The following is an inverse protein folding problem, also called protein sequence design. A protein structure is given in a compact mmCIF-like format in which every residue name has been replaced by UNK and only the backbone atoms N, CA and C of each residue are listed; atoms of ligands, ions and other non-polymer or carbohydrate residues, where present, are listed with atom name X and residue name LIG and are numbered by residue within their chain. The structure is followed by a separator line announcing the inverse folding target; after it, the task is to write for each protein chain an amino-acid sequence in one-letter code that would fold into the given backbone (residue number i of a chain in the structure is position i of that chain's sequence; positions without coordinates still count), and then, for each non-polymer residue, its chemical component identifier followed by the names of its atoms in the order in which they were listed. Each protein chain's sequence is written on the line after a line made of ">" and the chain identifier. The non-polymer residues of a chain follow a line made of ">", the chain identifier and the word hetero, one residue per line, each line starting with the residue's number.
data_IF_835460792789
#
_entry.id   IF_835460792789
#
_cell.length_a   1.000
_cell.length_b   1.000
_cell.length_c   1.000
_cell.angle_alpha   90.00
_cell.angle_beta   90.00
_cell.angle_gamma   90.00
#
_symmetry.space_group_name_H-M   'P 1'
#
loop_
_entity.id
_entity.type
_entity.pdbx_description
1 polymer ?
#
# COMPACT_ATOMS: atom_id res chain seq x y z
N UNK A 1 -15.05 9.33 25.04
CA UNK A 1 -13.80 10.41 24.96
C UNK A 1 -13.12 10.05 23.56
N UNK A 2 -13.52 9.79 22.65
CA UNK A 2 -13.09 9.30 21.65
C UNK A 2 -12.81 10.55 20.24
N UNK A 3 -12.67 11.84 20.16
CA UNK A 3 -12.42 12.56 19.58
C UNK A 3 -10.92 13.32 19.41
N UNK A 4 -10.36 13.37 20.07
CA UNK A 4 -8.98 13.74 20.47
C UNK A 4 -7.94 13.48 19.44
N UNK A 5 -7.52 11.89 19.36
CA UNK A 5 -6.44 11.65 17.96
C UNK A 5 -7.03 12.36 16.72
N UNK A 6 -8.08 11.74 16.23
CA UNK A 6 -8.58 12.14 15.22
C UNK A 6 -8.64 13.70 14.73
N UNK A 7 -9.06 15.06 15.85
CA UNK A 7 -8.52 15.61 16.11
C UNK A 7 -7.04 16.60 15.37
N UNK A 8 -6.09 15.94 15.81
CA UNK A 8 -4.74 17.12 15.21
C UNK A 8 -4.64 16.05 13.93
N UNK A 9 -4.66 14.86 13.41
CA UNK A 9 -4.19 14.76 11.68
C UNK A 9 -5.45 15.40 10.78
N UNK A 10 -6.52 16.26 10.94
CA UNK A 10 -7.53 16.91 10.04
C UNK A 10 -6.41 17.88 9.65
N UNK A 11 -6.44 17.99 8.45
CA UNK A 11 -6.01 19.24 7.35
C UNK A 11 -7.70 20.09 7.20
N UNK A 12 -7.71 20.63 7.95
CA UNK A 12 -8.79 21.79 8.17
C UNK A 12 -9.70 22.58 6.62
N UNK A 13 -8.64 22.76 5.99
CA UNK A 13 -9.25 22.88 4.99
C UNK A 13 -9.67 21.55 3.78
N UNK A 14 -9.86 20.56 4.18
CA UNK A 14 -10.07 19.23 3.53
C UNK A 14 -11.53 19.12 4.52
N UNK A 15 -12.42 18.93 3.24
CA UNK A 15 -14.02 17.84 3.68
C UNK A 15 -13.51 16.16 4.21
N UNK A 16 -13.88 15.64 5.15
CA UNK A 16 -13.12 14.11 5.68
C UNK A 16 -14.47 13.61 5.24
N UNK A 17 -13.52 12.05 4.86
CA UNK A 17 -14.52 11.07 4.44
C UNK A 17 -13.74 9.55 5.27
N UNK A 18 -14.35 8.72 5.94
CA UNK A 18 -13.89 7.57 6.70
C UNK A 18 -13.97 6.49 5.79
N UNK A 19 -12.95 5.70 5.24
CA UNK A 19 -12.76 4.11 4.47
C UNK A 19 -12.56 3.45 6.03
N UNK A 20 -14.19 2.56 6.16
CA UNK A 20 -14.00 1.51 7.60
C UNK A 20 -13.81 0.16 6.79
N UNK A 21 -12.73 -0.77 7.30
CA UNK A 21 -12.32 -1.72 7.17
C UNK A 21 -12.55 -2.73 8.12
N UNK A 22 -12.90 -3.83 8.05
CA UNK A 22 -12.81 -4.91 9.31
C UNK A 22 -11.49 -5.92 9.37
N UNK A 23 -11.56 -6.59 9.97
CA UNK A 23 -10.64 -7.52 10.82
C UNK A 23 -11.07 -9.18 10.51
N UNK A 24 -11.46 -9.43 9.21
CA UNK A 24 -11.81 -10.60 9.20
C UNK A 24 -10.70 -11.39 8.18
N UNK A 25 -9.46 -12.06 8.36
CA UNK A 25 -8.49 -12.52 7.47
C UNK A 25 -9.25 -13.55 6.55
N UNK A 26 -9.27 -12.89 4.82
CA UNK A 26 -9.82 -13.85 4.41
C UNK A 26 -8.13 -13.94 2.94
N UNK A 27 -8.38 -15.02 2.28
CA UNK A 27 -7.85 -15.08 1.43
C UNK A 27 -5.92 -14.97 1.22
N UNK A 28 -5.71 -15.83 2.53
CA UNK A 28 -4.75 -16.08 3.06
C UNK A 28 -3.59 -16.79 2.21
N UNK A 29 -4.29 -17.82 1.33
CA UNK A 29 -3.80 -18.41 -0.08
C UNK A 29 -3.01 -17.60 -0.93
N UNK A 30 -3.63 -16.45 -1.02
CA UNK A 30 -3.16 -15.42 -2.44
C UNK A 30 -1.79 -14.77 -1.37
N UNK A 31 -1.62 -14.33 -0.02
CA UNK A 31 -0.15 -13.77 0.44
C UNK A 31 0.48 -15.27 0.54
N UNK A 32 0.17 -16.32 0.77
CA UNK A 32 1.14 -17.72 0.82
C UNK A 32 1.39 -18.07 -0.60
N UNK A 33 1.04 -17.83 -1.71
CA UNK A 33 1.54 -18.11 -3.11
C UNK A 33 2.28 -17.14 -3.46
N UNK A 34 1.89 -15.92 -3.13
CA UNK A 34 2.52 -15.14 -3.85
C UNK A 34 3.75 -14.86 -3.01
N UNK A 35 3.94 -14.89 -1.44
CA UNK A 35 5.44 -15.82 -0.69
C UNK A 35 6.39 -16.52 -1.37
N UNK A 36 5.29 -17.74 -1.90
CA UNK A 36 6.06 -18.39 -2.65
C UNK A 36 6.51 -18.48 -4.00
N UNK A 37 6.28 -17.14 -4.59
CA UNK A 37 6.46 -16.44 -6.08
C UNK A 37 7.77 -15.50 -5.67
N UNK A 38 7.61 -14.82 -4.72
CA UNK A 38 8.74 -14.04 -4.13
C UNK A 38 9.73 -14.59 -3.89
N UNK A 39 9.85 -15.53 -3.35
CA UNK A 39 10.81 -16.57 -2.50
C UNK A 39 11.40 -17.28 -3.39
N UNK A 40 10.92 -18.06 -4.51
CA UNK A 40 11.55 -18.17 -5.77
C UNK A 40 12.37 -17.01 -6.51
N UNK A 41 11.50 -16.11 -6.60
CA UNK A 41 12.93 -14.97 -7.50
C UNK A 41 13.27 -14.37 -6.39
N UNK A 42 13.98 -14.82 -5.21
CA UNK A 42 15.22 -14.00 -4.55
C UNK A 42 14.74 -13.05 -3.84
N UNK A 43 13.53 -12.60 -3.83
CA UNK A 43 12.84 -11.73 -2.46
C UNK A 43 12.62 -12.61 -1.06
N UNK A 44 12.37 -11.92 0.14
CA UNK A 44 12.03 -11.46 1.20
C UNK A 44 10.93 -10.86 1.33
N UNK A 45 9.58 -11.65 2.44
CA UNK A 45 8.87 -10.63 2.40
C UNK A 45 8.57 -10.95 3.98
N UNK A 46 8.37 -9.84 4.72
CA UNK A 46 7.74 -10.28 5.86
C UNK A 46 6.89 -9.28 6.25
N UNK A 47 5.69 -9.99 7.70
CA UNK A 47 4.70 -9.70 7.93
C UNK A 47 5.43 -8.44 8.91
N UNK A 48 4.15 -7.34 9.22
CA UNK A 48 4.21 -6.68 10.86
C UNK A 48 2.64 -6.51 10.77
N UNK A 49 2.20 -6.66 12.17
CA UNK A 49 0.94 -6.66 12.22
C UNK A 49 1.64 -5.36 13.86
N UNK A 50 0.46 -4.60 13.45
CA UNK A 50 0.27 -3.26 14.38
C UNK A 50 -0.85 -4.01 15.25
N UNK A 51 -0.31 -4.70 16.68
CA UNK A 51 -1.32 -5.05 17.71
C UNK A 51 -1.39 -3.56 18.50
N UNK A 52 -2.20 -2.38 17.69
CA UNK A 52 -2.70 -1.67 18.30
C UNK A 52 -3.91 -1.85 18.65
N UNK A 53 -4.86 -1.76 20.45
CA UNK A 53 -5.30 -1.79 20.90
C UNK A 53 -6.43 -0.24 19.93
N UNK A 54 -6.22 0.94 19.73
CA UNK A 54 -6.49 1.84 19.34
C UNK A 54 -7.13 2.10 17.81
N UNK A 55 -7.45 3.06 17.52
CA UNK A 55 -7.91 2.94 15.90
C UNK A 55 -6.83 3.75 15.08
N UNK A 56 -6.04 2.85 14.01
CA UNK A 56 -4.79 3.62 13.16
C UNK A 56 -5.81 4.20 12.18
N UNK A 57 -5.33 5.14 11.54
CA UNK A 57 -5.99 5.74 9.87
C UNK A 57 -4.60 5.92 9.17
N UNK A 58 -4.56 5.50 7.86
CA UNK A 58 -3.47 6.11 6.80
C UNK A 58 -4.45 7.13 5.91
N UNK A 59 -4.08 8.04 5.39
CA UNK A 59 -4.68 9.01 4.68
C UNK A 59 -4.29 9.48 3.10
N UNK A 60 -5.70 9.47 2.38
CA UNK A 60 -5.03 9.03 0.55
C UNK A 60 -5.90 11.18 0.79
N UNK A 61 -5.40 11.84 -0.05
CA UNK A 61 -5.52 13.25 -0.35
C UNK A 61 -6.00 12.91 -2.14
N UNK A 62 -7.82 13.95 -2.16
CA UNK A 62 -8.39 14.31 -3.01
C UNK A 62 -7.97 15.85 -3.11
N UNK A 63 -6.53 16.21 -4.28
CA UNK A 63 -6.36 17.71 -3.86
C UNK A 63 -7.29 18.40 -4.96
N UNK A 64 -8.27 17.78 -5.77
CA UNK A 64 -9.18 18.28 -6.61
C UNK A 64 -10.57 18.30 -5.91
N UNK A 65 -10.90 17.84 -5.33
CA UNK A 65 -12.11 17.52 -4.87
C UNK A 65 -11.98 18.42 -3.23
N UNK A 66 -10.91 18.42 -2.71
CA UNK A 66 -10.32 18.71 -1.34
C UNK A 66 -11.14 17.68 -0.26
N UNK A 67 -10.89 16.64 -0.12
CA UNK A 67 -11.50 15.56 0.41
C UNK A 67 -10.13 14.81 1.03
N UNK A 68 -10.25 14.10 1.74
CA UNK A 68 -8.97 13.85 3.03
C UNK A 68 -9.80 12.31 3.13
N UNK A 69 -9.21 11.42 2.89
CA UNK A 69 -10.20 9.88 2.99
C UNK A 69 -9.11 9.23 4.10
N UNK A 70 -9.78 8.86 5.24
CA UNK A 70 -9.20 8.58 6.62
C UNK A 70 -9.46 7.02 5.89
N UNK A 71 -8.85 6.03 5.91
CA UNK A 71 -8.63 4.73 5.51
C UNK A 71 -8.66 4.46 7.16
N UNK A 72 -9.18 3.80 7.87
CA UNK A 72 -9.14 2.98 9.05
C UNK A 72 -8.15 1.74 8.86
N UNK A 73 -7.10 1.55 9.31
CA UNK A 73 -5.82 0.38 9.25
C UNK A 73 -5.75 -0.39 10.71
N UNK A 74 -6.78 -0.49 11.11
CA UNK A 74 -6.77 -1.32 12.44
C UNK A 74 -6.87 -2.89 11.88
N UNK A 75 -6.19 -3.90 12.13
CA UNK A 75 -6.31 -5.45 11.70
C UNK A 75 -5.77 -4.89 10.44
N UNK A 76 -5.28 -4.20 9.88
CA UNK A 76 -4.60 -4.16 8.40
C UNK A 76 -3.53 -5.17 8.15
N UNK A 77 -3.79 -6.12 7.23
CA UNK A 77 -2.35 -6.99 7.10
C UNK A 77 -1.22 -6.26 6.35
N UNK A 78 -0.02 -5.83 6.83
CA UNK A 78 0.83 -5.22 6.17
C UNK A 78 2.25 -6.20 5.85
N UNK A 79 2.94 -5.92 4.60
CA UNK A 79 3.82 -6.56 4.40
C UNK A 79 4.85 -5.78 3.41
N UNK A 80 6.20 -6.00 4.04
CA UNK A 80 7.11 -5.68 3.38
C UNK A 80 7.95 -6.29 2.66
N UNK A 81 8.66 -6.06 1.42
CA UNK A 81 8.66 -6.81 0.22
C UNK A 81 10.50 -6.33 -0.01
N UNK A 82 11.44 -7.46 0.24
CA UNK A 82 12.83 -6.81 0.07
C UNK A 82 13.16 -8.13 -0.87
N UNK A 83 14.55 -7.16 -1.97
CA UNK A 83 15.52 -8.41 -2.49
C UNK A 83 16.04 -8.86 -2.06
N UNK A 84 16.84 -10.25 -1.71
CA UNK A 84 17.98 -10.68 -0.87
C UNK A 84 19.74 -10.80 -2.05
N UNK A 85 19.53 -11.07 -2.80
CA UNK A 85 20.77 -11.23 -3.43
C UNK A 85 21.46 -9.61 -3.83
N UNK A 86 22.76 -9.48 -3.95
CA UNK A 86 23.75 -8.92 -4.69
C UNK A 86 22.69 -9.09 -6.48
N UNK A 87 22.64 -10.15 -6.82
CA UNK A 87 22.42 -10.28 -8.39
C UNK A 87 21.28 -9.16 -8.65
N UNK A 88 20.29 -9.18 -7.92
CA UNK A 88 18.81 -8.64 -7.83
C UNK A 88 19.21 -7.46 -7.30
N UNK A 89 20.28 -6.33 -7.20
CA UNK A 89 20.46 -4.97 -7.12
C UNK A 89 20.44 -4.11 -8.14
N UNK A 90 20.00 -2.72 -8.15
CA UNK A 90 20.32 -1.70 -9.15
C UNK A 90 21.38 -0.41 -8.32
N UNK A 91 22.10 -0.30 -9.49
CA UNK A 91 23.49 1.02 -8.81
C UNK A 91 23.23 2.36 -8.97
N UNK A 92 23.05 3.04 -8.00
CA UNK A 92 22.21 4.29 -8.54
C UNK A 92 23.74 5.42 -8.13
N UNK A 93 23.61 6.81 -8.79
CA UNK A 93 24.89 7.29 -8.78
C UNK A 93 23.96 8.51 -7.42
N UNK A 94 24.85 8.24 -6.13
CA UNK A 94 24.54 9.28 -4.97
C UNK A 94 25.22 10.67 -5.79
N UNK A 95 24.23 11.81 -5.56
CA UNK A 95 24.49 13.33 -6.29
C UNK A 95 25.93 13.53 -5.86
N UNK A 96 26.57 13.28 -4.52
CA UNK A 96 27.60 13.97 -3.50
C UNK A 96 29.10 12.97 -4.24
N UNK A 97 29.20 11.83 -4.92
CA UNK A 97 29.94 10.68 -4.61
C UNK A 97 30.20 9.89 -5.59
N UNK A 98 31.22 9.97 -6.86
CA UNK A 98 32.08 8.86 -7.80
C UNK A 98 31.78 7.50 -7.10
N UNK A 99 31.04 7.40 -6.19
CA UNK A 99 31.13 5.44 -5.89
C UNK A 99 29.35 5.30 -6.22
N UNK A 100 29.29 4.16 -7.06
CA UNK A 100 28.39 3.84 -7.31
C UNK A 100 27.31 3.30 -5.75
N UNK A 101 26.28 3.57 -5.45
CA UNK A 101 25.53 2.37 -4.49
C UNK A 101 24.69 1.74 -5.16
N UNK A 102 24.43 0.18 -4.43
CA UNK A 102 23.57 -0.81 -4.55
C UNK A 102 22.91 -0.91 -4.02
N UNK A 103 22.09 -0.65 -4.82
CA UNK A 103 20.39 -0.66 -3.49
C UNK A 103 19.60 -1.62 -3.50
N UNK A 104 19.10 -2.40 -2.89
CA UNK A 104 17.77 -3.41 -2.63
C UNK A 104 16.65 -3.05 -3.33
N UNK A 105 15.74 -3.37 -4.15
CA UNK A 105 14.68 -3.15 -4.59
C UNK A 105 13.27 -3.98 -3.25
N UNK A 106 12.66 -2.80 -3.04
CA UNK A 106 11.85 -2.39 -1.84
C UNK A 106 10.30 -1.75 -2.23
N UNK A 107 9.43 -2.98 -1.40
CA UNK A 107 7.82 -2.12 -1.65
C UNK A 107 7.43 -2.33 -0.57
N UNK A 108 6.34 -2.20 -0.43
CA UNK A 108 4.96 -2.82 0.53
C UNK A 108 3.79 -2.73 0.27
N UNK A 109 3.48 -3.86 0.86
CA UNK A 109 1.90 -4.30 0.50
C UNK A 109 1.35 -4.51 1.66
N UNK A 110 -0.16 -3.63 1.61
CA UNK A 110 -0.97 -3.33 2.60
C UNK A 110 -2.21 -4.19 2.11
N UNK A 111 -2.68 -4.47 2.67
CA UNK A 111 -4.64 -5.37 2.59
C UNK A 111 -5.42 -5.20 3.52
N UNK A 112 -6.34 -4.68 2.93
CA UNK A 112 -7.56 -4.05 3.61
C UNK A 112 -8.43 -5.10 3.28
N UNK A 113 -9.41 -5.07 4.54
CA UNK A 113 -10.38 -6.02 4.23
C UNK A 113 -11.98 -5.26 4.21
N UNK A 114 -12.84 -5.88 3.62
CA UNK A 114 -14.31 -5.50 3.66
C UNK A 114 -15.37 -6.36 4.40
N UNK A 115 -16.42 -6.33 4.35
CA UNK A 115 -17.50 -7.14 4.99
C UNK A 115 -18.07 -7.94 3.40
N UNK A 116 -18.16 -7.54 2.62
CA UNK A 116 -17.97 -8.31 1.42
C UNK A 116 -17.44 -7.24 0.07
N UNK A 117 -17.54 -8.31 -1.40
CA UNK A 117 -17.01 -8.25 -2.12
C UNK A 117 -17.32 -6.49 -3.16
N UNK A 118 -18.22 -6.55 -3.05
CA UNK A 118 -19.18 -4.78 -3.49
C UNK A 118 -18.85 -3.56 -2.76
N UNK A 119 -18.71 -3.78 -1.46
CA UNK A 119 -18.42 -2.79 -0.41
C UNK A 119 -16.23 -2.84 -0.82
N UNK A 120 -15.93 -4.00 -0.62
CA UNK A 120 -14.48 -3.60 -1.67
C UNK A 120 -13.98 -3.35 -2.73
N UNK A 121 -14.89 -3.45 -4.00
CA UNK A 121 -14.97 -2.80 -5.12
C UNK A 121 -15.40 -1.81 -5.39
N UNK A 122 -16.29 -0.90 -4.41
CA UNK A 122 -16.58 0.22 -4.37
C UNK A 122 -15.62 1.47 -3.62
N UNK A 123 -15.27 0.74 -2.61
CA UNK A 123 -14.11 1.13 -1.45
C UNK A 123 -12.79 1.00 -3.00
N UNK A 124 -12.16 0.39 -3.75
CA UNK A 124 -11.16 0.21 -4.88
C UNK A 124 -11.50 1.32 -5.91
N UNK A 125 -12.59 1.39 -6.03
CA UNK A 125 -12.54 2.41 -7.78
C UNK A 125 -12.16 3.99 -6.77
N UNK A 126 -12.87 4.35 -5.86
CA UNK A 126 -12.32 5.39 -4.94
C UNK A 126 -11.08 5.79 -4.97
N UNK A 127 -10.41 5.00 -4.46
CA UNK A 127 -9.19 4.64 -4.00
C UNK A 127 -8.01 4.75 -5.02
N UNK A 128 -8.74 4.12 -6.40
CA UNK A 128 -7.59 4.37 -7.82
C UNK A 128 -7.89 5.84 -8.41
N UNK A 129 -9.50 5.75 -8.29
CA UNK A 129 -9.60 7.46 -8.83
C UNK A 129 -8.96 8.18 -7.93
N UNK A 130 -9.00 8.67 -6.69
CA UNK A 130 -8.16 9.60 -5.72
C UNK A 130 -6.79 9.20 -5.65
N UNK A 131 -6.39 7.88 -5.90
CA UNK A 131 -4.90 7.96 -6.36
C UNK A 131 -4.15 8.68 -7.83
N UNK A 132 -4.89 9.00 -8.54
CA UNK A 132 -4.66 9.64 -9.86
C UNK A 132 -4.93 11.39 -9.90
N UNK A 133 -5.93 12.01 -8.68
CA UNK A 133 -6.25 13.04 -8.60
C UNK A 133 -5.28 14.00 -8.93
N UNK A 134 -5.76 15.16 -9.06
CA UNK A 134 -4.22 16.14 -9.12
C UNK A 134 -3.48 15.64 -10.30
N UNK A 135 -3.40 14.59 -11.53
CA UNK A 135 -2.43 14.53 -12.29
C UNK A 135 -1.54 13.34 -11.24
N UNK A 136 -2.13 12.58 -10.40
CA UNK A 136 -1.02 11.95 -9.57
C UNK A 136 -0.36 12.74 -8.60
N UNK A 137 -0.36 14.14 -8.81
CA UNK A 137 0.23 14.81 -7.83
C UNK A 137 -0.18 15.06 -5.88
N UNK A 138 -1.28 14.76 -6.15
CA UNK A 138 -1.82 15.24 -4.37
C UNK A 138 -1.09 13.77 -3.85
N UNK A 139 -0.55 12.98 -4.10
CA UNK A 139 0.01 11.65 -3.33
C UNK A 139 1.51 11.34 -3.45
N UNK A 140 2.03 12.21 -4.22
CA UNK A 140 3.21 11.99 -5.17
C UNK A 140 4.59 11.04 -3.84
N UNK A 141 4.46 10.89 -2.80
CA UNK A 141 5.34 10.64 -1.48
C UNK A 141 5.49 9.20 -2.07
N UNK A 142 4.97 8.13 -2.59
CA UNK A 142 5.01 7.00 -2.99
C UNK A 142 4.52 6.63 -4.82
N UNK A 143 5.12 5.39 -5.01
CA UNK A 143 4.18 4.99 -6.33
C UNK A 143 3.16 3.87 -5.81
N UNK A 144 2.15 4.17 -5.69
CA UNK A 144 0.82 3.67 -5.28
C UNK A 144 0.15 2.98 -6.08
N UNK A 145 -0.86 1.75 -5.95
CA UNK A 145 -1.31 1.02 -7.24
C UNK A 145 -1.89 0.39 -6.18
N UNK A 146 -3.41 0.20 -6.27
CA UNK A 146 -4.20 -0.92 -5.71
C UNK A 146 -4.75 -2.35 -6.88
N UNK A 147 -5.45 -2.87 -6.09
CA UNK A 147 -5.76 -4.61 -6.75
C UNK A 147 -7.06 -4.63 -5.81
N UNK A 148 -8.03 -5.14 -6.83
CA UNK A 148 -9.39 -5.40 -5.53
C UNK A 148 -9.25 -7.09 -6.03
N UNK A 149 -9.40 -8.05 -5.24
CA UNK A 149 -9.79 -9.61 -4.94
C UNK A 149 -10.62 -9.94 -3.65
N UNK A 150 -11.56 -10.16 -3.96
CA UNK A 150 -13.23 -10.87 -3.56
C UNK A 150 -13.45 -9.91 -2.68
N UNK A 151 -13.32 -9.70 -1.30
CA UNK A 151 -13.43 -8.65 -0.53
C UNK A 151 -12.24 -7.71 0.29
N UNK A 152 -11.05 -7.96 -0.46
CA UNK A 152 -9.81 -7.53 0.00
C UNK A 152 -9.58 -6.30 -1.37
N UNK A 153 -8.90 -5.04 -0.71
CA UNK A 153 -7.68 -4.52 -1.56
C UNK A 153 -6.53 -4.52 -1.23
N UNK A 154 -5.58 -4.80 -1.70
CA UNK A 154 -4.15 -4.62 -1.75
C UNK A 154 -3.65 -4.01 -2.40
N UNK A 155 -3.24 -2.73 -1.53
CA UNK A 155 -1.82 -1.75 -1.85
C UNK A 155 -0.67 -1.98 -2.17
N UNK A 156 -0.40 -1.63 -3.17
CA UNK A 156 1.18 -2.01 -3.37
C UNK A 156 1.98 -0.50 -3.63
N UNK A 157 2.91 -0.02 -2.62
CA UNK A 157 3.78 0.95 -2.60
C UNK A 157 5.07 1.03 -2.49
N UNK A 158 5.73 1.69 -3.28
CA UNK A 158 6.86 2.02 -3.21
C UNK A 158 7.44 3.34 -3.44
N UNK A 159 9.03 4.00 -2.81
CA UNK A 159 9.07 5.13 -3.32
C UNK A 159 10.27 5.31 -4.32
N UNK A 160 10.62 4.12 -4.77
CA UNK A 160 11.71 3.59 -5.52
C UNK A 160 11.11 3.50 -7.57
N UNK A 161 11.10 4.38 -7.78
CA UNK A 161 10.66 4.19 -9.51
C UNK A 161 11.33 3.15 -10.23
N UNK A 162 12.63 2.43 -9.68
CA UNK A 162 13.24 1.22 -10.24
C UNK A 162 12.77 -0.29 -9.10
N UNK A 163 11.98 0.03 -8.26
CA UNK A 163 10.85 -0.71 -7.45
C UNK A 163 9.51 -1.17 -8.22
N UNK A 164 9.41 0.41 -8.85
CA UNK A 164 8.31 -0.17 -9.43
C UNK A 164 7.97 -1.22 -10.46
N UNK A 165 8.40 -1.53 -11.48
CA UNK A 165 8.37 -2.13 -12.12
C UNK A 165 8.25 -3.99 -11.82
N UNK A 166 9.25 -4.06 -10.78
CA UNK A 166 8.70 -5.69 -9.77
C UNK A 166 7.59 -5.49 -9.28
N UNK A 167 7.25 -4.10 -8.34
CA UNK A 167 5.87 -4.45 -7.74
C UNK A 167 5.15 -4.48 -8.80
N UNK A 168 4.94 -3.91 -9.93
CA UNK A 168 3.90 -4.29 -10.74
C UNK A 168 4.01 -5.44 -11.70
N UNK A 169 4.76 -6.42 -11.45
CA UNK A 169 4.83 -8.17 -11.75
C UNK A 169 3.95 -8.65 -10.68
N UNK A 170 4.20 -8.38 -9.26
CA UNK A 170 3.78 -8.83 -8.55
C UNK A 170 2.10 -8.85 -7.76
N UNK A 171 1.87 -7.31 -8.03
CA UNK A 171 0.34 -7.07 -8.48
C UNK A 171 0.48 -7.91 -9.62
N UNK A 172 0.17 -8.32 -11.13
CA UNK A 172 -0.42 -8.85 -11.80
C UNK A 172 -0.23 -10.30 -11.69
N UNK A 173 0.34 -11.09 -10.47
CA UNK A 173 0.48 -11.93 -9.64
C UNK A 173 -1.03 -12.21 -8.63
N UNK A 174 -0.69 -11.39 -7.86
CA UNK A 174 -2.29 -11.00 -7.31
C UNK A 174 -3.69 -10.82 -7.93
N UNK A 175 -3.44 -9.85 -9.16
CA UNK A 175 -4.70 -10.30 -10.23
C UNK A 175 -4.75 -11.73 -10.77
N UNK A 176 -5.14 -12.32 -11.53
CA UNK A 176 -5.07 -13.92 -12.29
C UNK A 176 -5.14 -14.83 -10.93
N UNK A 177 -4.88 -14.45 -9.93
CA UNK A 177 -5.04 -15.35 -8.94
C UNK A 177 -6.55 -15.34 -8.07
#
# INVERSE_FOLDING_TARGET
>A
MEDSIMYQLFNAKYIQDTIRTVNKPDNTDIINNLTNELEKNDFSISAHTVENEEPEYRFVFDCVKHIQYNIESTGMRTYSVKSNSKKIKYNSRAYSKKKLRSYYYEFKICVYEFDNEEIATKNYELLDEVSHAGDGNCNRTFNTRYVVRKNEIFEFSTMSDRSLNYMKEYMSYVEGH
#
